data_IF_415391767118
#
_entry.id   IF_415391767118
#
_cell.length_a   1.000
_cell.length_b   1.000
_cell.length_c   1.000
_cell.angle_alpha   90.00
_cell.angle_beta   90.00
_cell.angle_gamma   90.00
#
_symmetry.space_group_name_H-M   'P 1'
#
loop_
_entity.id
_entity.type
_entity.pdbx_description
1 polymer ?
#
# COMPACT_ATOMS: atom_id res chain seq x y z
N UNK A 1 -15.68 14.27 9.76
CA UNK A 1 -15.24 15.15 8.60
C UNK A 1 -15.92 14.18 7.25
N UNK A 2 -15.95 13.27 7.67
CA UNK A 2 -16.25 12.23 6.30
C UNK A 2 -17.60 12.02 5.58
N UNK A 3 -18.86 11.82 6.99
CA UNK A 3 -19.98 11.69 6.70
C UNK A 3 -20.65 13.26 6.04
N UNK A 4 -20.15 14.15 6.88
CA UNK A 4 -19.95 15.84 6.54
C UNK A 4 -19.89 16.15 4.79
N UNK A 5 -19.16 15.45 4.55
CA UNK A 5 -18.30 15.68 2.93
C UNK A 5 -19.07 14.77 2.05
N UNK A 6 -19.75 13.84 2.34
CA UNK A 6 -20.52 12.62 1.86
C UNK A 6 -21.72 13.28 2.05
N UNK A 7 -22.70 14.05 2.93
CA UNK A 7 -24.23 14.54 2.95
C UNK A 7 -23.68 15.28 2.36
N UNK A 8 -22.86 16.62 1.80
CA UNK A 8 -22.85 17.47 0.59
C UNK A 8 -22.48 17.01 -0.79
N UNK A 9 -21.81 16.21 -0.87
CA UNK A 9 -21.48 14.89 -2.23
C UNK A 9 -23.05 14.90 -2.94
N UNK A 10 -23.72 14.02 -1.70
CA UNK A 10 -24.99 14.13 -2.61
C UNK A 10 -25.97 14.81 -3.36
N UNK A 11 -25.78 16.13 -2.23
CA UNK A 11 -26.77 17.11 -2.33
C UNK A 11 -26.23 17.70 -3.56
N UNK A 12 -24.84 18.01 -3.86
CA UNK A 12 -24.38 18.77 -4.98
C UNK A 12 -24.61 17.73 -6.35
N UNK A 13 -24.52 16.85 -6.37
CA UNK A 13 -24.61 15.48 -7.35
C UNK A 13 -26.40 16.01 -7.86
N UNK A 14 -27.24 16.46 -6.74
CA UNK A 14 -28.38 17.14 -7.84
C UNK A 14 -28.21 18.37 -7.74
N UNK A 15 -27.29 18.96 -7.73
CA UNK A 15 -27.43 20.30 -8.06
C UNK A 15 -26.31 20.50 -8.38
N UNK A 16 -25.92 20.49 -9.38
CA UNK A 16 -24.24 20.04 -9.88
C UNK A 16 -23.71 22.13 -9.98
N UNK A 17 -24.51 22.48 -10.37
CA UNK A 17 -24.28 24.18 -10.96
C UNK A 17 -23.95 24.44 -9.72
N UNK A 18 -24.18 24.06 -8.40
CA UNK A 18 -24.45 25.28 -7.38
C UNK A 18 -22.39 25.48 -6.72
N UNK A 19 -22.20 26.60 -7.03
CA UNK A 19 -20.47 26.80 -7.07
C UNK A 19 -20.32 26.62 -5.23
N UNK A 20 -21.61 26.59 -4.48
CA UNK A 20 -21.10 27.03 -2.87
C UNK A 20 -21.08 25.55 -2.32
N UNK A 21 -21.59 24.81 -3.58
CA UNK A 21 -21.66 23.76 -2.21
C UNK A 21 -20.43 22.87 -3.20
N UNK A 22 -20.03 23.29 -4.37
CA UNK A 22 -18.98 22.69 -4.70
C UNK A 22 -17.74 23.05 -4.13
N UNK A 23 -17.62 24.46 -3.54
CA UNK A 23 -16.30 25.20 -2.48
C UNK A 23 -16.74 24.62 -1.14
N UNK A 24 -17.59 24.41 -0.70
CA UNK A 24 -17.65 23.48 0.50
C UNK A 24 -17.54 22.44 0.63
N UNK A 25 -17.42 21.41 -0.41
CA UNK A 25 -16.82 19.81 -0.71
C UNK A 25 -15.33 20.25 -0.64
N UNK A 26 -14.93 21.36 -1.18
CA UNK A 26 -13.53 21.19 -1.95
C UNK A 26 -12.65 21.90 -0.16
N UNK A 27 -13.03 22.55 0.52
CA UNK A 27 -12.85 22.81 1.53
C UNK A 27 -12.50 21.92 2.84
N UNK A 28 -13.91 21.16 2.98
CA UNK A 28 -13.76 19.89 3.91
C UNK A 28 -12.88 18.92 3.46
N UNK A 29 -12.76 18.63 1.76
CA UNK A 29 -11.70 17.32 1.67
C UNK A 29 -10.59 17.79 1.96
N UNK A 30 -9.99 19.64 1.76
CA UNK A 30 -8.64 20.19 2.22
C UNK A 30 -8.36 20.16 3.64
N UNK A 31 -9.52 20.52 4.52
CA UNK A 31 -8.92 19.96 6.01
C UNK A 31 -9.05 18.58 6.41
N UNK A 32 -9.80 17.40 6.13
CA UNK A 32 -9.12 15.81 5.48
C UNK A 32 -8.10 15.29 5.34
N UNK A 33 -7.69 16.41 3.76
CA UNK A 33 -6.08 15.85 3.76
C UNK A 33 -5.05 16.78 4.27
N UNK A 34 -5.20 17.77 4.87
CA UNK A 34 -4.20 18.45 5.48
C UNK A 34 -4.29 17.56 7.10
N UNK A 35 -5.02 17.45 7.77
CA UNK A 35 -5.46 16.56 8.87
C UNK A 35 -4.35 15.33 8.52
N UNK A 36 -4.70 14.71 7.80
CA UNK A 36 -4.20 12.81 7.20
C UNK A 36 -2.69 12.98 6.82
N UNK A 37 -2.07 14.26 6.52
CA UNK A 37 -0.82 14.35 6.04
C UNK A 37 -0.73 14.44 7.76
N UNK A 38 -0.85 15.48 8.50
CA UNK A 38 0.12 15.50 9.66
C UNK A 38 -0.58 14.17 10.68
N UNK A 39 -0.98 13.50 10.38
CA UNK A 39 -1.13 12.28 11.36
C UNK A 39 0.25 11.18 10.72
N UNK A 40 -0.08 11.00 9.56
CA UNK A 40 0.97 10.69 8.27
C UNK A 40 2.30 10.90 9.02
N UNK A 41 2.74 12.32 9.20
CA UNK A 41 3.58 12.47 10.01
C UNK A 41 4.16 12.05 11.27
N UNK A 42 3.12 12.52 11.99
CA UNK A 42 3.51 11.90 13.51
C UNK A 42 3.60 10.41 13.56
N UNK A 43 2.36 9.70 12.84
CA UNK A 43 2.80 8.49 12.94
C UNK A 43 4.00 7.60 12.69
N UNK A 44 4.84 8.35 11.21
CA UNK A 44 6.06 8.22 10.81
C UNK A 44 7.45 8.83 11.74
N UNK A 45 7.01 9.67 12.54
CA UNK A 45 7.95 9.88 13.46
C UNK A 45 8.18 8.89 14.53
N UNK A 46 6.93 8.58 15.21
CA UNK A 46 6.46 7.76 16.23
C UNK A 46 7.11 6.40 15.80
N UNK A 47 7.24 6.06 14.38
CA UNK A 47 7.84 4.85 13.98
C UNK A 47 9.04 4.90 13.94
N UNK A 48 9.47 5.70 13.75
CA UNK A 48 11.21 5.99 13.85
C UNK A 48 11.57 5.81 15.04
N UNK A 49 11.23 6.53 15.79
CA UNK A 49 11.77 6.75 16.81
C UNK A 49 11.19 5.30 18.22
N UNK A 50 10.96 4.57 17.79
CA UNK A 50 10.64 3.09 18.06
C UNK A 50 11.25 2.54 17.79
N UNK A 51 12.02 2.25 16.43
CA UNK A 51 13.17 1.82 15.98
C UNK A 51 15.01 2.52 16.40
N UNK A 52 14.66 3.76 16.86
CA UNK A 52 16.03 4.38 17.32
C UNK A 52 16.46 3.49 18.14
N UNK A 53 17.87 3.31 17.62
CA UNK A 53 19.11 2.43 18.93
C UNK A 53 18.18 0.66 18.23
N UNK A 54 17.54 0.28 17.66
CA UNK A 54 17.46 -0.96 17.32
C UNK A 54 17.52 -0.86 15.63
N UNK A 55 18.20 -0.56 14.83
CA UNK A 55 18.69 -0.38 14.04
C UNK A 55 18.91 -2.16 13.02
N UNK A 56 19.71 -2.96 13.88
CA UNK A 56 20.45 -4.12 13.94
C UNK A 56 18.83 -5.41 13.64
N UNK A 57 17.63 -5.07 14.17
CA UNK A 57 16.02 -5.74 14.09
C UNK A 57 15.63 -6.18 13.06
N UNK A 58 15.34 -7.54 12.46
CA UNK A 58 14.99 -7.60 11.62
C UNK A 58 13.73 -7.39 11.25
N UNK A 59 12.55 -6.55 12.55
CA UNK A 59 11.76 -5.83 12.13
C UNK A 59 12.00 -4.32 11.20
N UNK A 60 13.23 -3.36 12.22
CA UNK A 60 13.64 -1.98 10.97
C UNK A 60 14.25 -3.11 9.81
N UNK A 61 14.66 -4.09 9.58
CA UNK A 61 15.05 -4.31 8.32
C UNK A 61 14.00 -4.75 7.26
N UNK A 62 13.28 -4.91 7.78
CA UNK A 62 11.82 -5.70 6.96
C UNK A 62 10.99 -4.36 6.61
N UNK A 63 10.79 -3.09 7.59
CA UNK A 63 10.34 -1.68 7.24
C UNK A 63 11.31 -1.31 6.40
N UNK A 64 12.48 -1.17 6.17
CA UNK A 64 13.26 -0.37 5.40
C UNK A 64 13.28 -0.94 3.86
N UNK A 65 12.94 -2.58 3.76
CA UNK A 65 12.88 -3.31 2.59
C UNK A 65 11.54 -2.66 1.83
N UNK A 66 10.66 -2.94 2.44
CA UNK A 66 9.50 -2.27 1.83
C UNK A 66 9.30 -0.45 1.60
N UNK A 67 10.06 0.19 2.23
CA UNK A 67 10.24 1.32 1.87
C UNK A 67 10.80 1.30 0.20
N UNK A 68 12.33 0.88 0.17
CA UNK A 68 12.93 0.76 -1.30
C UNK A 68 12.45 -0.28 -2.29
N UNK A 69 11.55 -1.34 -1.79
CA UNK A 69 10.58 -1.84 -2.78
C UNK A 69 9.63 -2.17 -2.49
N UNK A 70 8.43 -1.05 -2.70
CA UNK A 70 7.23 -1.36 -2.40
C UNK A 70 6.53 -2.39 -2.53
N UNK A 71 6.70 -2.99 -4.44
CA UNK A 71 6.25 -3.76 -4.97
C UNK A 71 6.69 -5.18 -5.01
N UNK A 72 7.20 -5.42 -3.73
CA UNK A 72 7.66 -6.91 -3.11
C UNK A 72 7.34 -7.26 -2.24
N UNK A 73 6.01 -7.02 -1.85
CA UNK A 73 5.01 -7.71 -0.80
C UNK A 73 5.21 -9.25 -0.58
N UNK A 74 5.05 -9.82 -0.32
CA UNK A 74 4.89 -11.45 0.05
C UNK A 74 3.76 -11.58 -1.51
N UNK A 75 2.68 -11.03 -1.02
CA UNK A 75 1.63 -11.31 -2.29
C UNK A 75 1.45 -10.45 -3.59
N UNK A 76 2.81 -9.89 -3.78
CA UNK A 76 3.07 -9.67 -5.34
C UNK A 76 4.24 -10.72 -5.51
N UNK A 77 5.33 -10.78 -5.04
CA UNK A 77 5.74 -12.19 -5.24
C UNK A 77 5.22 -13.44 -5.84
N UNK A 78 4.25 -13.45 -4.61
CA UNK A 78 3.35 -14.73 -5.19
C UNK A 78 2.41 -14.38 -6.04
N UNK A 79 1.77 -13.33 -6.88
CA UNK A 79 1.21 -13.52 -8.16
C UNK A 79 2.14 -13.08 -9.37
N UNK A 80 3.77 -12.80 -9.17
CA UNK A 80 4.40 -12.93 -9.94
C UNK A 80 4.67 -13.76 -10.04
N UNK A 81 5.42 -14.90 -8.87
CA UNK A 81 5.12 -16.54 -9.41
C UNK A 81 4.12 -17.36 -10.19
N UNK A 82 3.15 -17.16 -10.00
CA UNK A 82 2.04 -17.59 -10.00
C UNK A 82 1.97 -17.22 -12.10
N UNK A 83 2.46 -15.62 -12.26
CA UNK A 83 2.24 -15.71 -13.48
C UNK A 83 3.49 -15.59 -14.30
N UNK A 84 4.79 -16.12 -14.12
CA UNK A 84 6.04 -16.74 -14.44
C UNK A 84 5.59 -18.57 -14.38
N UNK A 85 5.11 -18.73 -13.35
CA UNK A 85 4.50 -20.21 -13.79
C UNK A 85 2.98 -20.35 -15.36
N UNK A 86 2.60 -19.90 -14.89
CA UNK A 86 1.56 -19.24 -16.33
C UNK A 86 1.89 -19.03 -17.90
N UNK A 87 3.13 -18.54 -17.83
CA UNK A 87 3.97 -17.83 -18.74
C UNK A 87 4.85 -19.19 -19.68
N UNK A 88 4.96 -20.00 -18.64
CA UNK A 88 5.75 -21.10 -19.09
C UNK A 88 4.90 -22.42 -19.02
N UNK A 89 3.68 -22.13 -19.51
CA UNK A 89 2.98 -23.28 -19.62
C UNK A 89 2.96 -24.55 -18.36
N UNK A 90 4.00 -24.43 -17.55
CA UNK A 90 4.07 -25.73 -16.58
C UNK A 90 3.15 -25.38 -15.21
N UNK A 91 2.74 -26.91 -14.75
CA UNK A 91 1.95 -27.01 -13.32
C UNK A 91 3.24 -26.79 -12.20
N UNK A 92 3.06 -26.50 -11.49
CA UNK A 92 3.56 -25.74 -10.14
C UNK A 92 4.74 -27.70 -9.73
N UNK A 93 3.91 -28.75 -9.53
CA UNK A 93 4.76 -30.11 -9.59
C UNK A 93 6.02 -30.06 -10.36
N UNK A 94 5.64 -29.83 -11.84
CA UNK A 94 6.71 -30.32 -12.38
C UNK A 94 8.00 -29.20 -12.62
N UNK A 95 7.74 -27.76 -12.25
CA UNK A 95 8.83 -26.47 -11.80
C UNK A 95 9.49 -27.59 -10.71
N UNK A 96 8.81 -28.01 -9.74
CA UNK A 96 9.88 -28.13 -8.27
C UNK A 96 10.50 -29.44 -8.55
N UNK A 97 10.44 -30.34 -9.41
CA UNK A 97 11.04 -31.22 -10.10
C UNK A 97 12.46 -31.24 -10.67
N UNK A 98 12.36 -29.86 -11.84
CA UNK A 98 12.75 -29.68 -12.56
C UNK A 98 13.97 -28.85 -11.46
N UNK A 99 13.39 -27.76 -10.92
CA UNK A 99 14.39 -27.20 -10.05
C UNK A 99 15.36 -28.23 -8.75
N UNK A 100 14.75 -28.99 -8.17
CA UNK A 100 15.20 -30.40 -7.13
C UNK A 100 16.57 -31.25 -8.07
N UNK A 101 16.07 -31.11 -9.57
CA UNK A 101 17.43 -32.33 -10.35
C UNK A 101 18.75 -31.01 -10.25
N UNK A 102 18.24 -29.83 -10.42
CA UNK A 102 19.55 -28.77 -10.78
C UNK A 102 19.97 -28.44 -9.43
N UNK A 103 19.28 -28.13 -8.74
CA UNK A 103 20.27 -27.46 -7.45
C UNK A 103 20.84 -29.10 -6.25
N UNK A 104 19.69 -30.12 -6.18
CA UNK A 104 20.29 -31.11 -5.34
C UNK A 104 20.96 -32.44 -5.42
N UNK A 105 21.36 -32.23 -7.49
CA UNK A 105 22.46 -32.72 -7.51
C UNK A 105 23.89 -32.63 -7.58
N UNK A 106 24.34 -32.03 -7.19
CA UNK A 106 25.47 -30.77 -5.92
C UNK A 106 26.02 -31.35 -4.69
#
# INVERSE_FOLDING_TARGET
MWEARHGLVKRWKKQKHSKRLKLRIARISKEAQNYAEALTRTNWHNLCEKYNGNLSAKRTWSLLRSLIQPNQSTTDKAKDRTRLLHRQNKDPGQTLEELSSIYLQR
#
